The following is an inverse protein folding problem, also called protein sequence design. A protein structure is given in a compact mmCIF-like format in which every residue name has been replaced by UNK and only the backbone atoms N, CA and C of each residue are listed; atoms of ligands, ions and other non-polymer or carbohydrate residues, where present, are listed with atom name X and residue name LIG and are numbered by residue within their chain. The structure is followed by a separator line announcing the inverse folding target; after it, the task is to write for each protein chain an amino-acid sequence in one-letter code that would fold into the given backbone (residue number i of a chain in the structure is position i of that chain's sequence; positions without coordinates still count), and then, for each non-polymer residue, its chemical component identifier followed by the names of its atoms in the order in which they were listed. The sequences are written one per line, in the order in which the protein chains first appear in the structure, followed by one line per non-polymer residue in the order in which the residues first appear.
data_IF_114688598415
#
_entry.id   IF_114688598415
#
_cell.length_a   1.000
_cell.length_b   1.000
_cell.length_c   1.000
_cell.angle_alpha   90.00
_cell.angle_beta   90.00
_cell.angle_gamma   90.00
#
_symmetry.space_group_name_H-M   'P 1'
#
loop_
_entity.id
_entity.type
_entity.pdbx_description
1 polymer ?
#
# COMPACT_ATOMS: atom_id res chain seq x y z
N UNK A 1 -21.04 -2.46 26.15
CA UNK A 1 -21.28 -2.28 24.67
C UNK A 1 -19.92 -2.22 23.95
N UNK A 2 -18.90 -2.77 24.12
CA UNK A 2 -17.78 -2.22 23.59
C UNK A 2 -17.03 -3.57 22.60
N UNK A 3 -17.12 -4.95 23.15
CA UNK A 3 -16.37 -5.75 22.06
C UNK A 3 -16.53 -5.67 20.98
N UNK A 4 -17.78 -5.06 20.00
CA UNK A 4 -17.98 -5.27 18.72
C UNK A 4 -17.60 -4.26 17.97
N UNK A 5 -16.20 -3.67 18.63
CA UNK A 5 -15.96 -2.08 18.11
C UNK A 5 -14.31 -2.38 17.46
N UNK A 6 -14.06 -3.41 17.97
CA UNK A 6 -12.52 -3.66 17.20
C UNK A 6 -12.50 -4.47 15.86
N UNK A 7 -13.35 -5.86 16.03
CA UNK A 7 -13.40 -6.67 14.57
C UNK A 7 -13.81 -5.66 13.31
N UNK A 8 -14.63 -4.61 14.28
CA UNK A 8 -15.27 -3.42 12.95
C UNK A 8 -14.28 -2.58 11.93
N UNK A 9 -13.37 -1.90 12.82
CA UNK A 9 -12.46 -1.18 12.71
C UNK A 9 -11.49 -2.07 11.61
N UNK A 10 -10.88 -2.55 12.01
CA UNK A 10 -10.06 -3.94 11.28
C UNK A 10 -10.90 -4.62 9.97
N UNK A 11 -12.02 -4.93 10.18
CA UNK A 11 -12.66 -4.97 8.60
C UNK A 11 -12.50 -3.69 7.89
N UNK A 12 -13.16 -2.56 8.54
CA UNK A 12 -13.02 -1.19 7.83
C UNK A 12 -12.13 -1.15 6.60
N UNK A 13 -10.74 -1.40 7.51
CA UNK A 13 -9.40 -1.07 7.05
C UNK A 13 -8.82 -2.08 5.52
N UNK A 14 -9.39 -3.34 5.95
CA UNK A 14 -9.33 -4.52 5.25
C UNK A 14 -10.23 -4.07 3.59
N UNK A 15 -11.29 -3.90 3.95
CA UNK A 15 -12.40 -3.52 2.97
C UNK A 15 -11.56 -1.98 2.13
N UNK A 16 -11.61 -1.02 2.75
CA UNK A 16 -10.37 -0.10 2.26
C UNK A 16 -9.50 -0.34 1.37
N UNK A 17 -8.60 -1.39 1.63
CA UNK A 17 -7.89 -1.73 0.82
C UNK A 17 -7.96 -2.44 -0.51
N UNK A 18 -9.27 -3.26 -0.40
CA UNK A 18 -9.44 -4.09 -1.61
C UNK A 18 -10.23 -3.08 -2.34
N UNK A 19 -10.97 -1.87 -1.91
CA UNK A 19 -11.41 -1.30 -2.89
C UNK A 19 -10.79 0.25 -3.60
N UNK A 20 -9.77 0.08 -2.69
CA UNK A 20 -8.41 0.75 -3.96
C UNK A 20 -7.58 -0.21 -4.61
N UNK A 21 -7.90 -1.48 -4.52
CA UNK A 21 -7.19 -2.09 -5.23
C UNK A 21 -8.58 -2.12 -6.74
N UNK A 22 -9.67 -2.52 -6.16
CA UNK A 22 -10.43 -2.26 -7.45
C UNK A 22 -10.32 -1.11 -8.18
N UNK A 23 -10.35 0.13 -7.69
CA UNK A 23 -9.97 1.22 -8.31
C UNK A 23 -8.81 1.11 -9.30
N UNK A 24 -7.72 0.57 -9.17
CA UNK A 24 -6.39 0.79 -9.82
C UNK A 24 -6.65 -0.22 -10.92
N UNK A 25 -7.32 -1.40 -10.98
CA UNK A 25 -8.32 -2.05 -11.87
C UNK A 25 -8.94 -1.10 -13.19
N UNK A 26 -9.67 -0.35 -12.57
CA UNK A 26 -10.98 0.36 -13.39
C UNK A 26 -10.37 1.58 -14.26
N UNK A 27 -8.72 1.70 -14.17
CA UNK A 27 -8.20 2.34 -14.66
C UNK A 27 -8.49 4.23 -14.92
N UNK A 28 -9.59 4.89 -14.10
CA UNK A 28 -9.80 5.87 -14.41
C UNK A 28 -9.61 7.38 -13.47
N UNK A 29 -9.13 6.65 -12.08
CA UNK A 29 -8.73 7.52 -11.06
C UNK A 29 -7.56 6.65 -10.50
N UNK A 30 -6.81 6.26 -10.97
CA UNK A 30 -5.95 5.43 -10.37
C UNK A 30 -4.68 5.92 -10.12
N UNK A 31 -4.51 7.36 -10.15
CA UNK A 31 -3.76 8.33 -9.00
C UNK A 31 -4.01 8.26 -7.44
N UNK A 32 -5.56 8.40 -6.80
CA UNK A 32 -5.80 7.90 -5.51
C UNK A 32 -4.92 6.52 -5.13
N UNK A 33 -5.53 5.94 -5.85
CA UNK A 33 -5.54 4.33 -5.77
C UNK A 33 -3.73 3.88 -5.70
N UNK A 34 -3.25 4.99 -6.24
CA UNK A 34 -1.97 4.55 -6.29
C UNK A 34 -1.82 5.23 -5.20
N UNK A 35 -1.54 6.25 -4.70
CA UNK A 35 -1.35 7.01 -3.25
C UNK A 35 -1.59 5.88 -1.97
N UNK A 36 -2.82 5.55 -2.09
CA UNK A 36 -3.32 4.70 -1.15
C UNK A 36 -2.30 3.00 -1.04
N UNK A 37 -2.64 2.40 -2.16
CA UNK A 37 -1.36 1.67 -2.57
C UNK A 37 0.06 1.88 -2.40
N UNK A 38 0.24 3.16 -2.35
CA UNK A 38 1.87 3.21 -3.22
C UNK A 38 2.64 1.93 -1.98
N UNK A 39 2.56 2.46 -1.01
CA UNK A 39 3.59 1.28 0.27
C UNK A 39 3.52 -0.13 -0.11
N UNK A 40 2.29 -0.76 -0.15
CA UNK A 40 2.07 -1.99 -0.78
C UNK A 40 2.85 -2.39 -2.42
N UNK A 41 2.62 -1.63 -3.11
CA UNK A 41 3.27 -1.61 -4.61
C UNK A 41 4.57 -1.61 -4.35
N UNK A 42 5.03 -1.13 -3.64
CA UNK A 42 7.01 -0.48 -3.36
C UNK A 42 7.40 -2.10 -2.67
N UNK A 43 6.09 -2.11 -2.06
CA UNK A 43 7.12 -3.50 -1.31
C UNK A 43 7.12 -4.80 -2.48
N UNK A 44 5.92 -4.72 -3.00
CA UNK A 44 5.54 -5.76 -4.01
C UNK A 44 6.69 -6.17 -4.99
N UNK A 45 7.01 -4.56 -5.53
CA UNK A 45 8.21 -4.59 -6.80
C UNK A 45 9.40 -4.49 -5.85
N UNK A 46 9.83 -4.52 -5.01
CA UNK A 46 11.07 -4.59 -3.74
C UNK A 46 11.37 -6.23 -3.86
N UNK A 47 9.97 -7.16 -3.47
CA UNK A 47 9.92 -8.43 -3.69
C UNK A 47 10.11 -8.88 -5.38
N UNK A 48 9.35 -8.81 -6.34
CA UNK A 48 10.03 -9.34 -7.55
C UNK A 48 11.40 -9.23 -7.51
N UNK A 49 12.33 -8.04 -7.33
CA UNK A 49 13.87 -7.59 -7.28
C UNK A 49 14.58 -9.11 -6.75
N UNK A 50 13.70 -9.05 -5.16
CA UNK A 50 14.75 -10.24 -4.64
C UNK A 50 14.33 -11.45 -4.72
N UNK A 51 12.77 -11.90 -5.20
CA UNK A 51 12.46 -13.00 -5.90
C UNK A 51 12.42 -13.22 -7.62
N UNK A 52 12.76 -13.41 -8.54
CA UNK A 52 12.74 -13.14 -9.42
C UNK A 52 11.87 -13.78 -10.36
N UNK A 53 11.69 -15.31 -9.59
CA UNK A 53 10.81 -16.08 -9.74
C UNK A 53 9.42 -15.69 -9.65
N UNK A 54 9.01 -14.42 -9.17
CA UNK A 54 7.38 -13.60 -8.63
C UNK A 54 7.17 -13.32 -10.40
N UNK A 55 8.03 -12.61 -10.86
CA UNK A 55 7.82 -11.97 -12.57
C UNK A 55 7.56 -12.42 -13.19
N UNK A 56 7.10 -14.25 -12.87
CA UNK A 56 6.93 -15.51 -14.22
C UNK A 56 5.24 -16.16 -14.22
N UNK A 57 5.59 -14.95 -12.51
CA UNK A 57 3.18 -15.59 -12.03
C UNK A 57 2.59 -14.84 -13.07
N UNK A 58 1.65 -15.83 -13.36
CA UNK A 58 0.32 -15.29 -14.04
C UNK A 58 -0.46 -14.23 -13.22
N UNK A 59 -0.82 -13.31 -14.24
CA UNK A 59 -1.61 -12.06 -13.04
C UNK A 59 -2.11 -12.04 -12.35
N UNK A 60 -3.12 -13.01 -12.70
CA UNK A 60 -3.95 -13.29 -11.39
C UNK A 60 -3.96 -14.15 -10.07
N UNK A 61 -2.11 -15.08 -10.09
CA UNK A 61 -1.45 -15.48 -9.27
C UNK A 61 -0.58 -14.86 -8.30
N UNK A 62 -0.04 -13.71 -8.99
CA UNK A 62 0.67 -12.85 -8.67
C UNK A 62 -0.35 -12.00 -7.76
N UNK A 63 -1.54 -11.51 -8.18
CA UNK A 63 -2.52 -10.80 -7.38
C UNK A 63 -2.72 -11.76 -5.82
N UNK A 64 -3.35 -13.00 -5.76
CA UNK A 64 -3.54 -13.53 -4.96
C UNK A 64 -2.21 -14.24 -4.09
N UNK A 65 -1.21 -14.35 -4.62
CA UNK A 65 0.12 -14.69 -3.81
C UNK A 65 1.23 -13.85 -3.35
N UNK A 66 0.80 -12.85 -4.02
CA UNK A 66 1.84 -11.47 -3.36
C UNK A 66 0.85 -10.46 -3.27
N UNK A 67 -0.11 -9.89 -4.17
CA UNK A 67 -0.31 -8.48 -3.79
C UNK A 67 -1.85 -8.42 -2.61
N UNK A 68 -2.49 -9.24 -3.19
CA UNK A 68 -3.42 -9.30 -2.28
C UNK A 68 -2.90 -9.96 -0.34
N UNK A 69 -2.24 -10.52 -0.10
CA UNK A 69 -2.01 -10.70 1.63
C UNK A 69 -1.25 -9.54 1.81
N UNK A 70 -0.10 -8.94 0.98
CA UNK A 70 0.35 -7.28 1.23
C UNK A 70 -0.41 -6.58 1.38
N UNK A 71 -2.18 -6.28 0.79
CA UNK A 71 -2.85 -5.46 0.87
C UNK A 71 -3.40 -5.53 2.73
N UNK A 72 -3.62 -7.04 2.79
CA UNK A 72 -4.58 -7.62 3.37
C UNK A 72 -3.94 -7.17 5.08
N UNK A 73 -2.27 -7.53 4.92
CA UNK A 73 -1.17 -7.18 6.26
C UNK A 73 -1.45 -5.68 6.32
N UNK A 74 -0.90 -5.14 5.34
CA UNK A 74 -0.65 -3.19 5.42
C UNK A 74 -1.95 -2.90 6.00
N UNK A 75 -3.32 -3.11 5.28
CA UNK A 75 -4.54 -2.06 6.20
C UNK A 75 -4.99 -2.90 7.36
N UNK A 76 -4.85 -3.73 7.32
CA UNK A 76 -5.03 -5.03 8.98
C UNK A 76 -4.02 -4.46 10.12
N UNK A 77 -3.16 -3.98 9.50
CA UNK A 77 -1.99 -3.66 10.87
C UNK A 77 -2.55 -2.09 11.15
N UNK A 78 -2.50 -1.66 9.97
CA UNK A 78 -2.91 -0.13 10.67
C UNK A 78 -4.11 0.01 10.78
N UNK A 79 -5.43 -0.42 10.69
CA UNK A 79 -6.48 -0.71 11.33
C UNK A 79 -6.19 -0.98 12.91
N UNK A 80 -5.73 -2.07 12.95
CA UNK A 80 -5.09 -2.40 14.33
C UNK A 80 -4.30 -1.27 15.18
N UNK A 81 -3.63 -1.08 14.82
CA UNK A 81 -3.04 0.15 15.56
C UNK A 81 -3.98 1.24 15.90
N UNK A 82 -5.14 2.20 15.29
CA UNK A 82 -5.85 2.70 15.18
C UNK A 82 -6.80 2.26 16.16
N UNK A 83 -7.18 1.05 16.44
CA UNK A 83 -7.66 0.54 17.08
C UNK A 83 -7.36 0.51 18.51
N UNK A 84 -6.12 0.54 18.83
CA UNK A 84 -5.27 0.53 20.15
C UNK A 84 -4.91 2.09 20.32
N UNK A 85 -4.65 2.84 19.26
CA UNK A 85 -4.58 4.43 19.78
C UNK A 85 -5.96 4.55 19.95
N UNK A 86 -7.06 3.92 19.90
CA UNK A 86 -8.55 4.74 20.03
C UNK A 86 -8.54 4.12 21.85
N UNK A 87 -8.40 3.55 22.08
CA UNK A 87 -7.98 3.02 23.44
C UNK A 87 -7.15 4.13 24.55
N UNK A 88 -6.04 4.55 23.86
CA UNK A 88 -5.72 5.31 24.92
C UNK A 88 -6.31 6.50 25.20
N UNK A 89 -5.74 6.33 27.27
CA UNK A 89 -6.91 8.06 27.06
C UNK A 89 -6.34 8.94 27.74
N UNK A 90 -6.68 10.54 27.65
CA UNK A 90 -5.93 11.48 27.68
C UNK A 90 -5.26 12.02 26.39
N UNK A 91 -4.72 13.29 26.86
CA UNK A 91 -3.24 13.66 26.47
C UNK A 91 -2.16 12.69 25.14
N UNK A 92 -2.20 11.42 26.00
CA UNK A 92 -1.29 10.71 25.16
C UNK A 92 -1.64 10.00 23.89
N UNK A 93 -2.80 9.54 24.21
CA UNK A 93 -3.75 9.45 22.51
C UNK A 93 -3.38 10.29 21.36
N UNK A 94 -3.95 11.71 21.37
CA UNK A 94 -3.33 12.86 20.61
C UNK A 94 -1.93 12.66 20.03
N UNK A 95 -0.87 12.41 21.40
CA UNK A 95 0.59 12.70 20.55
C UNK A 95 0.46 11.26 19.68
N UNK A 96 0.26 10.35 20.28
CA UNK A 96 0.31 8.82 19.32
C UNK A 96 -0.54 8.69 18.39
N UNK A 97 -1.60 9.55 18.01
CA UNK A 97 -2.27 9.58 16.80
C UNK A 97 -1.68 10.26 15.60
N UNK A 98 -1.03 11.41 16.38
CA UNK A 98 -0.32 12.35 15.76
C UNK A 98 1.37 11.66 15.21
N UNK A 99 1.82 11.09 16.01
CA UNK A 99 2.88 10.23 15.25
C UNK A 99 2.82 9.13 14.81
N UNK A 100 1.67 8.53 14.85
CA UNK A 100 0.83 7.30 13.70
C UNK A 100 0.73 7.83 12.20
N UNK A 101 -0.19 9.08 12.52
CA UNK A 101 -0.31 9.57 11.13
C UNK A 101 1.15 10.32 10.52
N UNK A 102 2.12 10.98 11.28
CA UNK A 102 3.18 11.29 10.28
C UNK A 102 4.03 10.20 10.26
N UNK A 103 3.89 8.83 10.35
CA UNK A 103 4.30 7.74 10.53
C UNK A 103 4.36 6.85 8.89
N UNK A 104 2.61 7.08 9.02
CA UNK A 104 2.12 6.66 7.17
C UNK A 104 2.43 7.38 6.16
N UNK A 105 2.28 9.00 7.02
CA UNK A 105 2.91 10.14 5.84
C UNK A 105 4.19 9.68 5.26
N UNK A 106 5.20 9.69 6.03
CA UNK A 106 6.82 9.79 5.72
C UNK A 106 7.16 8.05 4.78
N UNK A 107 6.02 6.83 5.43
CA UNK A 107 5.89 5.88 4.55
C UNK A 107 5.63 5.92 2.86
N UNK A 108 4.04 6.39 2.73
CA UNK A 108 3.64 7.39 1.57
C UNK A 108 4.74 7.90 0.88
N UNK A 109 5.69 9.01 1.40
CA UNK A 109 6.37 9.76 0.54
C UNK A 109 7.19 8.53 0.17
N UNK A 110 8.55 8.04 0.95
CA UNK A 110 9.02 7.22 0.59
C UNK A 110 8.90 6.40 -0.58
N UNK A 111 7.75 5.75 -0.26
CA UNK A 111 6.81 4.75 -1.43
C UNK A 111 6.93 5.32 -2.46
N UNK A 112 6.38 6.60 -2.85
CA UNK A 112 5.94 7.18 -4.17
C UNK A 112 7.35 7.52 -4.70
N UNK A 113 8.18 8.34 -4.29
CA UNK A 113 9.40 8.65 -4.13
C UNK A 113 10.43 7.70 -5.01
N UNK A 114 10.12 6.19 -4.32
CA UNK A 114 10.82 5.12 -5.50
C UNK A 114 9.71 4.71 -6.15
N UNK A 115 8.40 4.73 -6.39
CA UNK A 115 7.61 4.24 -7.47
C UNK A 115 8.08 5.47 -8.50
N UNK A 116 8.19 6.56 -8.35
CA UNK A 116 8.34 7.73 -9.24
C UNK A 116 9.98 7.47 -9.70
N UNK A 117 10.74 7.24 -9.09
CA UNK A 117 12.01 6.62 -9.59
C UNK A 117 12.11 5.79 -10.50
N UNK A 118 11.48 4.70 -10.37
CA UNK A 118 10.83 3.31 -11.17
C UNK A 118 10.39 3.96 -12.51
N UNK A 119 9.65 4.67 -12.74
CA UNK A 119 8.17 4.86 -13.62
C UNK A 119 9.34 6.07 -14.87
N UNK A 120 10.11 6.89 -14.11
CA UNK A 120 11.33 7.66 -14.49
C UNK A 120 12.30 7.12 -15.58
N UNK A 121 12.82 5.72 -14.52
CA UNK A 121 14.31 5.02 -15.29
C UNK A 121 13.29 4.25 -16.20
N UNK A 122 12.42 3.64 -16.35
CA UNK A 122 11.22 2.49 -17.07
C UNK A 122 11.51 3.62 -18.75
N UNK A 123 11.09 5.31 -18.53
CA UNK A 123 10.64 6.32 -19.48
C UNK A 123 12.58 6.36 -20.36
N UNK A 124 13.27 6.35 -19.32
CA UNK A 124 14.44 6.70 -20.22
C UNK A 124 15.10 5.73 -21.19
N UNK A 125 14.84 4.09 -20.33
CA UNK A 125 15.06 3.00 -20.97
C UNK A 125 14.84 2.80 -22.29
N UNK A 126 13.36 3.41 -22.48
CA UNK A 126 12.35 3.30 -23.42
C UNK A 126 12.60 3.96 -24.50
N UNK A 127 12.91 5.66 -24.18
CA UNK A 127 13.61 6.20 -25.17
C UNK A 127 14.91 5.73 -25.69
N UNK A 128 15.73 5.04 -25.11
CA UNK A 128 17.23 4.56 -25.44
C UNK A 128 16.74 3.44 -26.54
N UNK A 129 15.91 2.45 -26.24
CA UNK A 129 15.44 1.43 -27.16
C UNK A 129 14.60 1.77 -28.58
N UNK A 130 14.28 3.10 -28.45
CA UNK A 130 13.63 3.33 -29.85
C UNK A 130 14.30 4.07 -30.53
N UNK A 131 15.36 4.63 -29.93
CA UNK A 131 16.65 5.67 -30.85
C UNK A 131 17.78 5.16 -31.69
N UNK A 132 17.09 3.55 -31.70
CA UNK A 132 18.40 3.07 -32.99
C UNK A 132 18.37 3.33 -33.78
N UNK A 133 20.11 3.50 -34.16
CA UNK A 133 20.35 3.95 -35.49
C UNK A 133 19.64 3.08 -36.98
#
# INVERSE_FOLDING_TARGET
MFLFRKPFVISFFIVLGLASEYMLWQVRDGLTAIVILAPVLSVVHFLETLIPALTSLSPLQHELAVTLPLILIYFGFTGYWLCQIGREEGFLKYVILFAFIGFLIVIHWQAFDYLESLMLQSTAIGELTNTGP
#
